data_IF_485793893230
#
_entry.id   IF_485793893230
#
_cell.length_a   1.000
_cell.length_b   1.000
_cell.length_c   1.000
_cell.angle_alpha   90.00
_cell.angle_beta   90.00
_cell.angle_gamma   90.00
#
_symmetry.space_group_name_H-M   'P 1'
#
loop_
_entity.id
_entity.type
_entity.pdbx_description
1 polymer ?
#
# COMPACT_ATOMS: atom_id res chain seq x y z
N UNK A 1 -16.65 -5.24 -2.60
CA UNK A 1 -16.52 -3.93 -0.93
C UNK A 1 -16.28 -2.77 -1.17
N UNK A 2 -16.73 -1.80 -0.47
CA UNK A 2 -17.12 -0.31 -0.48
C UNK A 2 -15.64 0.04 0.51
N UNK A 3 -14.46 0.30 -0.16
CA UNK A 3 -13.49 0.81 0.54
C UNK A 3 -12.69 1.92 0.36
N UNK A 4 -12.00 2.78 1.51
CA UNK A 4 -11.35 3.98 1.15
C UNK A 4 -10.62 4.17 1.85
N UNK A 5 -9.67 4.83 1.39
CA UNK A 5 -8.22 5.19 1.75
C UNK A 5 -7.82 6.70 2.32
N UNK A 6 -7.85 6.79 3.88
CA UNK A 6 -7.29 8.03 4.11
C UNK A 6 -6.38 8.10 5.22
N UNK A 7 -5.77 9.35 4.52
CA UNK A 7 -4.23 10.06 4.82
C UNK A 7 -4.52 11.21 5.98
N UNK A 8 -4.32 10.56 7.56
CA UNK A 8 -4.51 11.71 8.30
C UNK A 8 -3.78 12.42 8.60
N UNK A 9 -2.02 12.30 8.55
CA UNK A 9 -1.16 12.91 8.53
C UNK A 9 0.37 12.46 7.82
N UNK A 10 1.26 13.34 7.71
CA UNK A 10 2.41 13.50 6.70
C UNK A 10 3.62 13.04 7.65
N UNK A 11 3.28 13.00 8.97
CA UNK A 11 4.30 12.73 10.16
C UNK A 11 4.74 11.84 9.97
N UNK A 12 6.13 10.91 10.31
CA UNK A 12 6.16 9.61 10.61
C UNK A 12 7.80 9.98 11.48
N UNK A 13 8.19 9.30 12.36
CA UNK A 13 9.08 9.32 12.73
C UNK A 13 10.67 8.49 12.01
N UNK A 14 10.37 8.05 10.87
CA UNK A 14 11.14 7.38 10.36
C UNK A 14 11.12 7.61 8.51
N UNK A 15 12.37 7.95 8.02
CA UNK A 15 13.09 8.46 6.74
C UNK A 15 13.23 7.28 5.71
N UNK A 16 12.50 6.16 5.66
CA UNK A 16 11.95 5.09 4.65
C UNK A 16 12.96 5.92 3.47
N UNK A 17 14.22 5.32 3.11
CA UNK A 17 14.55 5.72 1.03
C UNK A 17 13.39 5.62 0.32
N UNK A 18 12.35 4.75 0.37
CA UNK A 18 11.50 4.49 -0.37
C UNK A 18 9.97 5.52 -0.45
N UNK A 19 9.94 5.87 0.32
CA UNK A 19 9.08 6.76 0.63
C UNK A 19 8.12 7.61 -0.10
N UNK A 20 7.34 7.92 -0.52
CA UNK A 20 6.32 9.06 -0.92
C UNK A 20 6.30 10.22 -0.05
N UNK A 21 6.11 9.89 1.06
CA UNK A 21 5.43 10.90 1.86
C UNK A 21 6.56 12.26 2.27
N UNK A 22 7.55 11.79 2.02
CA UNK A 22 8.82 12.68 2.28
C UNK A 22 8.54 14.33 1.69
N UNK A 23 7.68 14.64 0.89
CA UNK A 23 7.66 15.50 -0.01
C UNK A 23 6.67 16.27 0.43
N UNK A 24 5.13 16.30 1.53
CA UNK A 24 4.48 16.32 1.65
C UNK A 24 4.78 17.37 3.12
N UNK A 25 3.96 19.14 2.91
CA UNK A 25 4.12 19.79 3.93
C UNK A 25 3.39 18.79 5.48
N UNK A 26 3.61 19.40 6.92
CA UNK A 26 3.34 18.95 7.60
C UNK A 26 1.82 18.77 7.78
N UNK A 27 1.24 18.36 7.79
CA UNK A 27 -1.12 18.27 7.40
C UNK A 27 -1.06 17.48 7.99
N UNK A 28 -1.87 17.37 9.29
CA UNK A 28 -2.75 16.64 9.74
C UNK A 28 -4.41 16.90 9.92
N UNK A 29 -5.16 16.04 9.66
CA UNK A 29 -6.44 15.92 9.41
C UNK A 29 -7.05 16.71 10.07
N UNK A 30 -7.82 17.44 10.24
CA UNK A 30 -8.51 18.38 11.35
C UNK A 30 -10.02 17.69 12.10
N UNK A 31 -9.81 17.81 13.40
CA UNK A 31 -11.24 17.08 14.03
C UNK A 31 -12.23 17.00 13.55
N UNK A 32 -12.45 18.64 12.96
CA UNK A 32 -13.57 18.53 12.12
C UNK A 32 -13.52 18.14 11.10
N UNK A 33 -12.71 18.33 10.46
CA UNK A 33 -12.81 17.22 8.53
C UNK A 33 -12.65 15.95 8.95
N UNK A 34 -12.29 15.08 10.45
CA UNK A 34 -12.70 13.56 10.90
C UNK A 34 -13.35 13.50 11.07
N UNK A 35 -14.52 14.30 11.94
CA UNK A 35 -16.04 13.98 11.86
C UNK A 35 -17.19 14.13 10.68
N UNK A 36 -16.55 14.99 9.87
CA UNK A 36 -17.31 14.90 8.66
C UNK A 36 -17.18 14.00 7.85
N UNK A 37 -15.51 13.09 7.79
CA UNK A 37 -14.87 11.95 6.91
C UNK A 37 -15.68 10.77 7.60
N UNK A 38 -15.90 10.51 8.95
CA UNK A 38 -16.71 9.44 9.81
C UNK A 38 -18.78 9.58 9.15
N UNK A 39 -18.87 10.69 9.06
CA UNK A 39 -20.07 10.67 8.39
C UNK A 39 -20.11 10.23 7.11
N UNK A 40 -19.20 10.71 6.19
CA UNK A 40 -19.13 10.23 5.05
C UNK A 40 -19.31 8.98 4.50
N UNK A 41 -18.43 8.24 5.61
CA UNK A 41 -17.96 6.91 5.38
C UNK A 41 -19.48 6.20 6.15
N UNK A 42 -20.10 6.48 6.68
CA UNK A 42 -21.40 5.79 7.30
C UNK A 42 -22.45 5.70 6.55
N UNK A 43 -22.53 6.58 5.88
CA UNK A 43 -23.84 7.67 5.02
C UNK A 43 -23.45 7.11 3.47
N UNK A 44 -22.16 6.45 2.67
CA UNK A 44 -22.00 5.85 2.02
C UNK A 44 -22.01 4.20 2.57
N UNK A 45 -21.95 3.80 3.31
CA UNK A 45 -22.58 2.41 4.13
C UNK A 45 -20.87 1.81 3.46
N UNK A 46 -19.68 2.23 3.60
CA UNK A 46 -18.25 1.45 3.33
C UNK A 46 -18.17 0.79 4.11
N UNK A 47 -17.66 -0.54 3.72
CA UNK A 47 -17.19 -1.77 4.37
C UNK A 47 -16.26 -1.91 5.14
N UNK A 48 -14.88 -1.06 4.58
CA UNK A 48 -13.16 -0.87 4.59
C UNK A 48 -13.10 0.34 5.03
N UNK A 49 -12.55 0.91 6.06
CA UNK A 49 -11.68 2.59 6.26
C UNK A 49 -10.07 1.75 6.19
N UNK A 50 -9.13 2.23 5.25
CA UNK A 50 -7.58 2.20 5.53
C UNK A 50 -7.34 3.09 5.82
N UNK A 51 -6.61 3.12 6.62
CA UNK A 51 -5.75 4.51 6.95
C UNK A 51 -4.80 4.25 7.09
N UNK A 52 -3.70 5.17 6.64
CA UNK A 52 -2.36 5.90 6.01
C UNK A 52 -2.03 6.97 6.66
N UNK A 53 -0.92 7.39 6.01
CA UNK A 53 -0.24 8.35 6.65
C UNK A 53 1.37 8.61 6.38
N UNK A 54 2.18 9.51 7.15
CA UNK A 54 3.24 9.35 7.74
C UNK A 54 3.22 7.98 8.27
N UNK A 55 2.98 8.26 10.00
CA UNK A 55 2.68 7.69 10.80
C UNK A 55 1.35 7.53 11.48
N UNK A 56 0.48 6.83 11.01
CA UNK A 56 -1.43 6.87 11.66
C UNK A 56 -1.48 7.43 13.08
N UNK A 57 -0.49 6.80 13.96
CA UNK A 57 0.12 6.38 15.74
C UNK A 57 0.23 7.91 15.59
N UNK A 58 0.65 8.61 14.93
CA UNK A 58 0.84 9.75 15.60
C UNK A 58 0.00 10.88 15.24
N UNK A 59 -1.24 10.78 14.84
CA UNK A 59 -2.53 11.85 14.47
C UNK A 59 -2.59 11.73 15.64
N UNK A 60 -3.31 13.00 16.62
CA UNK A 60 -3.61 13.54 17.56
C UNK A 60 -4.71 12.27 17.74
N UNK A 61 -5.94 12.59 16.90
CA UNK A 61 -7.37 11.59 17.04
C UNK A 61 -6.94 10.70 16.49
N UNK A 62 -6.12 9.48 16.27
CA UNK A 62 -6.24 8.51 15.95
C UNK A 62 -6.94 7.07 16.27
N UNK A 63 -6.70 7.44 17.64
CA UNK A 63 -7.57 6.55 18.59
C UNK A 63 -9.37 6.56 18.76
N UNK A 64 -9.56 7.69 18.92
CA UNK A 64 -10.99 8.41 18.25
C UNK A 64 -11.41 7.92 16.87
N UNK A 65 -10.92 8.03 15.84
CA UNK A 65 -10.88 7.41 14.82
C UNK A 65 -11.28 6.16 14.40
N UNK A 66 -10.39 5.44 14.73
CA UNK A 66 -10.16 4.06 14.48
C UNK A 66 -11.32 3.48 15.48
N UNK A 67 -11.64 3.67 16.91
CA UNK A 67 -12.75 3.59 17.74
C UNK A 67 -14.13 3.72 17.11
N UNK A 68 -14.46 4.76 16.52
CA UNK A 68 -15.45 5.29 16.07
C UNK A 68 -15.51 4.32 14.91
N UNK A 69 -15.11 4.30 13.32
CA UNK A 69 -15.06 3.43 12.32
C UNK A 69 -15.62 2.10 12.69
N UNK A 70 -15.06 1.59 13.78
CA UNK A 70 -14.95 0.00 14.12
C UNK A 70 -16.29 -0.05 14.67
N UNK A 71 -17.38 0.53 14.97
CA UNK A 71 -18.86 0.57 14.91
C UNK A 71 -19.26 0.32 13.63
N UNK A 72 -19.48 0.77 12.92
CA UNK A 72 -20.02 0.28 11.65
C UNK A 72 -19.06 -0.66 10.36
N UNK A 73 -17.80 -0.44 10.18
CA UNK A 73 -16.75 -0.50 9.00
C UNK A 73 -15.44 -1.44 9.79
N UNK A 74 -15.25 -2.48 8.81
CA UNK A 74 -13.66 -2.96 9.37
C UNK A 74 -12.39 -1.60 8.90
N UNK A 75 -11.67 -1.89 9.80
CA UNK A 75 -10.02 -0.84 9.97
C UNK A 75 -8.92 -1.72 9.63
N UNK A 76 -7.85 -1.50 8.26
CA UNK A 76 -7.11 -1.54 7.96
C UNK A 76 -6.07 -0.45 8.67
N UNK A 77 -4.73 -0.33 9.24
CA UNK A 77 -3.87 0.94 9.71
C UNK A 77 -2.86 0.20 9.05
N UNK A 78 -1.96 1.08 8.04
CA UNK A 78 -0.84 0.61 7.70
C UNK A 78 0.33 1.70 8.54
N UNK A 79 1.21 0.69 9.32
CA UNK A 79 1.58 1.37 10.62
C UNK A 79 3.17 0.94 10.70
N UNK A 80 4.06 1.37 10.76
CA UNK A 80 5.62 0.91 11.41
C UNK A 80 5.56 0.97 12.81
N UNK A 81 4.53 0.61 13.52
CA UNK A 81 4.39 0.46 14.69
C UNK A 81 5.47 0.73 15.82
N UNK A 82 6.21 1.62 15.83
CA UNK A 82 6.73 2.45 16.80
C UNK A 82 6.01 3.95 18.04
N UNK A 83 5.38 3.83 17.80
CA UNK A 83 4.85 4.42 19.06
C UNK A 83 3.98 3.83 19.91
N UNK A 84 4.71 4.24 21.31
CA UNK A 84 4.56 3.37 22.18
C UNK A 84 3.30 3.42 22.96
N UNK A 85 2.60 1.85 23.02
CA UNK A 85 1.53 1.75 23.53
C UNK A 85 0.36 2.22 23.09
N UNK A 86 0.83 2.20 21.56
CA UNK A 86 -0.71 2.75 20.81
C UNK A 86 -2.06 1.99 20.36
N UNK A 87 -1.59 0.92 20.47
CA UNK A 87 -2.69 -0.32 20.63
C UNK A 87 -3.99 -0.15 22.28
N UNK A 88 -2.96 -0.09 22.66
CA UNK A 88 -3.96 0.14 24.48
C UNK A 88 -5.38 0.43 24.33
N UNK A 89 -5.44 1.56 23.46
CA UNK A 89 -6.85 2.16 24.11
C UNK A 89 -7.97 1.73 22.86
N UNK A 90 -7.47 0.68 21.71
CA UNK A 90 -8.62 0.31 20.70
C UNK A 90 -9.66 -0.49 21.38
N UNK A 91 -11.02 -0.03 21.12
CA UNK A 91 -12.15 -1.26 20.83
C UNK A 91 -11.72 -2.25 20.10
N UNK A 92 -12.92 -3.06 19.62
CA UNK A 92 -13.49 -3.74 18.68
C UNK A 92 -11.66 -4.27 18.25
N UNK A 93 -11.05 -4.46 18.58
CA UNK A 93 -9.84 -5.46 17.98
C UNK A 93 -10.17 -6.73 17.09
N UNK A 94 -11.14 -6.79 17.41
CA UNK A 94 -11.63 -8.24 16.32
C UNK A 94 -12.25 -7.74 14.46
N UNK A 95 -12.46 -6.18 14.52
CA UNK A 95 -12.20 -5.92 13.55
C UNK A 95 -11.20 -4.55 12.69
N UNK A 96 -10.33 -4.72 13.31
CA UNK A 96 -9.00 -4.38 13.08
C UNK A 96 -7.54 -5.19 12.53
N UNK A 97 -7.21 -4.32 11.47
CA UNK A 97 -6.11 -5.44 10.83
C UNK A 97 -4.96 -4.09 10.71
N UNK A 98 -3.41 -4.42 11.51
CA UNK A 98 -2.67 -3.58 11.15
C UNK A 98 -1.69 -4.49 9.66
N UNK A 99 -1.50 -3.44 9.07
CA UNK A 99 0.06 -3.91 7.65
C UNK A 99 0.87 -2.96 8.73
N UNK A 100 1.67 -4.10 8.98
CA UNK A 100 2.97 -3.56 10.03
C UNK A 100 4.20 -3.40 8.62
N UNK A 101 4.70 -2.45 8.38
CA UNK A 101 5.65 -1.98 7.26
C UNK A 101 7.02 -2.23 8.25
N UNK A 102 8.05 -3.90 8.07
CA UNK A 102 9.10 -3.91 8.64
C UNK A 102 9.94 -3.68 7.82
N UNK A 103 11.08 -2.97 7.57
CA UNK A 103 12.70 -3.26 7.39
C UNK A 103 13.92 -3.64 7.82
N UNK A 104 14.80 -4.09 7.02
CA UNK A 104 15.55 -4.80 7.92
C UNK A 104 15.92 -4.32 9.26
N UNK A 105 16.51 -5.16 10.25
CA UNK A 105 16.95 -4.76 11.46
C UNK A 105 17.37 -3.51 11.47
N UNK A 106 19.15 -3.75 11.33
CA UNK A 106 20.00 -2.72 11.05
C UNK A 106 19.36 -1.25 10.64
N UNK A 107 18.00 -1.27 9.84
CA UNK A 107 17.63 -0.17 9.76
C UNK A 107 17.09 0.85 10.72
N UNK A 108 17.07 0.34 11.98
CA UNK A 108 16.33 0.79 13.33
C UNK A 108 17.35 1.05 14.57
N UNK A 109 16.56 2.30 15.14
CA UNK A 109 17.92 2.01 16.41
C UNK A 109 17.31 0.89 17.06
N UNK A 110 17.59 0.76 18.25
CA UNK A 110 17.81 -0.67 19.18
C UNK A 110 16.56 -0.39 20.10
N UNK A 111 16.08 1.09 20.47
CA UNK A 111 15.02 0.71 20.84
C UNK A 111 13.49 1.27 20.05
N UNK A 112 13.95 1.15 19.04
CA UNK A 112 12.35 1.37 17.93
C UNK A 112 12.25 0.00 17.21
N UNK A 113 13.51 -0.85 17.36
CA UNK A 113 12.89 -2.63 17.32
C UNK A 113 12.64 -2.90 18.17
N UNK A 114 12.64 -2.68 19.69
CA UNK A 114 12.51 -3.21 20.44
C UNK A 114 10.62 -2.74 20.97
N UNK A 115 10.81 -1.16 20.77
CA UNK A 115 9.07 -0.88 20.73
C UNK A 115 8.39 -1.76 19.31
N UNK A 116 8.54 -1.69 18.46
CA UNK A 116 7.86 -2.39 17.28
C UNK A 116 7.45 -4.25 17.99
N UNK A 117 8.52 -4.86 18.65
CA UNK A 117 8.43 -5.88 18.84
C UNK A 117 7.58 -6.30 20.26
N UNK A 118 7.44 -4.94 20.81
CA UNK A 118 6.28 -5.30 22.04
C UNK A 118 4.85 -4.92 21.94
N UNK A 119 4.77 -3.71 20.73
CA UNK A 119 3.42 -3.45 20.34
C UNK A 119 3.05 -4.70 18.86
N UNK A 120 3.68 -5.50 18.28
CA UNK A 120 3.51 -6.72 17.91
C UNK A 120 3.27 -7.93 18.42
N UNK A 121 4.15 -8.37 19.90
CA UNK A 121 3.25 -9.15 20.57
C UNK A 121 1.92 -8.61 21.28
N UNK A 122 1.62 -7.40 21.48
CA UNK A 122 0.34 -6.69 22.17
C UNK A 122 -0.65 -7.43 21.33
N UNK A 123 -0.30 -6.81 19.92
CA UNK A 123 -1.46 -6.71 18.78
C UNK A 123 -2.16 -8.03 18.66
N UNK A 124 -1.03 -9.40 18.67
CA UNK A 124 -1.39 -10.65 18.64
C UNK A 124 -1.74 -11.39 19.67
N UNK A 125 -1.47 -10.89 21.41
CA UNK A 125 -2.07 -11.35 22.86
C UNK A 125 -3.33 -10.65 22.56
N UNK A 126 -3.93 -9.44 22.05
CA UNK A 126 -4.87 -8.94 21.87
C UNK A 126 -5.92 -8.93 21.00
N UNK A 127 -5.86 -10.04 20.18
CA UNK A 127 -6.42 -10.37 18.75
C UNK A 127 -6.61 -9.82 18.09
N UNK A 128 -5.42 -8.63 17.88
CA UNK A 128 -6.36 -7.64 16.70
C UNK A 128 -4.79 -9.06 15.46
N UNK A 129 -5.55 -8.70 13.95
CA UNK A 129 -4.74 -9.32 13.49
C UNK A 129 -3.60 -8.47 12.40
N UNK A 130 -2.62 -9.14 12.18
CA UNK A 130 -1.27 -8.39 11.92
C UNK A 130 -1.04 -9.57 10.30
N UNK A 131 -1.11 -8.23 9.68
CA UNK A 131 -0.09 -8.44 8.16
C UNK A 131 1.34 -7.81 8.07
N UNK A 132 2.45 -8.77 8.44
CA UNK A 132 3.95 -8.24 8.36
C UNK A 132 3.88 -8.06 6.99
N UNK A 133 4.68 -7.25 6.27
CA UNK A 133 5.15 -6.56 5.58
C UNK A 133 6.68 -5.96 4.65
N UNK A 134 6.90 -5.78 3.92
CA UNK A 134 8.07 -5.31 3.55
C UNK A 134 8.20 -4.68 1.96
N UNK A 135 8.82 -3.19 2.02
CA UNK A 135 9.11 -3.03 0.43
C UNK A 135 9.91 -2.75 0.34
N UNK A 136 10.64 -3.74 -0.92
CA UNK A 136 11.65 -4.11 -1.32
C UNK A 136 12.10 -2.77 -2.53
N UNK A 137 13.66 -1.66 -2.58
CA UNK A 137 14.09 -0.68 -3.03
C UNK A 137 14.63 -1.04 -3.49
N UNK A 138 15.91 -1.40 -3.48
CA UNK A 138 17.42 -2.32 -3.37
C UNK A 138 17.47 -3.85 -3.32
N UNK A 139 18.53 -4.38 -4.21
CA UNK A 139 19.06 -5.42 -3.77
C UNK A 139 20.37 -5.34 -2.55
N UNK A 140 20.52 -6.55 -1.80
CA UNK A 140 20.46 -8.01 -2.14
C UNK A 140 18.97 -8.16 -1.36
N UNK A 141 18.55 -8.87 -1.55
CA UNK A 141 16.65 -8.57 -1.34
C UNK A 141 16.54 -10.47 -0.03
N UNK A 142 16.19 -9.42 1.13
CA UNK A 142 15.72 -10.56 2.47
C UNK A 142 14.72 -10.69 2.88
N UNK A 143 14.28 -12.08 3.06
CA UNK A 143 12.88 -11.82 3.81
C UNK A 143 12.98 -12.74 5.13
N UNK A 144 13.96 -13.21 5.45
CA UNK A 144 14.10 -14.41 6.58
C UNK A 144 13.88 -14.15 8.13
N UNK A 145 13.83 -12.77 8.08
CA UNK A 145 13.65 -12.00 9.83
C UNK A 145 12.22 -12.03 9.56
N UNK A 146 11.41 -11.68 8.41
CA UNK A 146 10.00 -11.44 8.61
C UNK A 146 9.07 -12.79 8.80
N UNK A 147 9.66 -13.77 8.29
CA UNK A 147 9.44 -15.11 8.20
C UNK A 147 9.50 -15.83 9.99
N UNK A 148 10.64 -15.17 10.13
CA UNK A 148 10.64 -15.87 11.72
C UNK A 148 10.20 -14.99 12.33
N UNK A 149 9.54 -14.04 12.48
CA UNK A 149 8.47 -12.87 12.92
C UNK A 149 7.26 -13.88 12.80
N UNK A 150 6.55 -14.03 11.71
CA UNK A 150 5.69 -15.06 11.60
C UNK A 150 5.19 -16.34 11.85
N UNK A 151 6.83 -17.07 11.90
CA UNK A 151 6.76 -18.51 12.56
C UNK A 151 6.39 -18.69 14.34
N UNK A 152 7.58 -17.23 15.21
CA UNK A 152 6.87 -16.76 16.04
C UNK A 152 5.63 -16.65 16.75
N UNK A 153 5.33 -15.56 16.08
CA UNK A 153 3.57 -14.89 16.53
C UNK A 153 2.49 -15.54 15.23
N UNK A 154 2.83 -17.10 14.54
CA UNK A 154 1.96 -17.37 14.00
C UNK A 154 1.60 -16.85 12.95
N UNK A 155 1.77 -15.82 12.34
CA UNK A 155 1.25 -15.54 11.28
C UNK A 155 1.00 -15.97 10.15
N UNK A 156 0.67 -15.61 9.29
CA UNK A 156 -0.32 -16.38 8.26
C UNK A 156 -0.27 -15.51 6.59
N UNK A 157 0.24 -14.31 6.39
CA UNK A 157 0.32 -13.53 5.34
C UNK A 157 1.81 -12.71 6.15
N UNK A 158 2.29 -12.64 4.70
CA UNK A 158 3.43 -11.81 4.49
C UNK A 158 3.20 -10.91 3.06
N UNK A 159 3.10 -9.17 3.48
CA UNK A 159 2.89 -8.57 2.07
C UNK A 159 4.15 -7.91 2.11
N UNK A 160 4.49 -8.52 0.75
CA UNK A 160 5.64 -7.80 -0.35
C UNK A 160 5.22 -6.74 -1.57
N UNK A 161 5.95 -5.64 -1.47
CA UNK A 161 5.53 -4.66 -2.51
C UNK A 161 7.26 -4.16 -3.05
N UNK A 162 7.40 -3.94 -4.19
CA UNK A 162 7.95 -3.67 -4.77
C UNK A 162 7.92 -1.43 -4.31
N UNK A 163 8.69 -0.81 -4.29
CA UNK A 163 9.18 0.13 -4.08
C UNK A 163 8.98 1.14 -5.69
N UNK A 164 7.88 2.24 -5.84
CA UNK A 164 7.68 2.73 -7.24
C UNK A 164 8.30 3.80 -6.66
N UNK A 165 8.50 4.52 -8.55
CA UNK A 165 9.15 6.17 -8.37
C UNK A 165 7.78 7.18 -7.82
N UNK A 166 8.28 8.21 -6.51
CA UNK A 166 7.58 9.13 -7.00
C UNK A 166 7.72 9.96 -8.46
N UNK A 167 6.61 10.84 -8.28
CA UNK A 167 6.18 11.72 -9.66
C UNK A 167 7.81 12.45 -9.68
N UNK A 168 8.27 12.92 -8.34
CA UNK A 168 9.42 13.71 -8.42
C UNK A 168 10.75 13.20 -8.72
N UNK A 169 10.41 11.76 -8.73
CA UNK A 169 12.08 10.08 -8.40
C UNK A 169 12.83 11.12 -7.46
N UNK A 170 12.73 11.14 -6.35
CA UNK A 170 13.14 11.52 -5.12
C UNK A 170 13.75 10.49 -4.20
N UNK A 171 12.49 9.52 -4.23
CA UNK A 171 12.85 8.31 -3.47
C UNK A 171 13.67 7.44 -4.61
N UNK A 172 14.01 6.54 -3.37
CA UNK A 172 14.93 5.24 -4.10
C UNK A 172 13.54 3.71 -4.61
N UNK A 173 13.88 3.31 -5.79
CA UNK A 173 13.44 2.83 -6.15
C UNK A 173 13.46 1.25 -7.07
N UNK A 174 12.67 0.31 -7.39
CA UNK A 174 13.51 -0.94 -8.01
C UNK A 174 12.63 -0.70 -9.47
N UNK A 175 14.05 -0.54 -10.38
CA UNK A 175 14.19 -0.47 -11.89
C UNK A 175 13.60 -1.64 -12.57
N UNK A 176 13.60 -2.05 -13.76
CA UNK A 176 12.33 -3.26 -14.57
C UNK A 176 13.71 -4.27 -14.21
N UNK A 177 14.56 -4.53 -14.25
CA UNK A 177 15.86 -5.35 -14.10
C UNK A 177 15.17 -5.65 -13.03
N UNK A 178 16.15 -4.84 -11.67
CA UNK A 178 15.40 -4.80 -9.99
C UNK A 178 14.23 -6.21 -10.13
N UNK A 179 13.28 -5.46 -10.12
CA UNK A 179 11.97 -6.20 -10.40
C UNK A 179 12.17 -7.82 -10.75
N UNK A 180 12.96 -8.04 -11.98
CA UNK A 180 12.68 -9.41 -12.83
C UNK A 180 13.75 -10.32 -10.98
N UNK A 181 14.83 -9.59 -11.09
CA UNK A 181 15.20 -10.05 -9.90
C UNK A 181 14.69 -10.30 -8.60
N UNK A 182 14.06 -9.39 -7.84
CA UNK A 182 13.24 -9.85 -7.06
C UNK A 182 12.29 -10.63 -7.54
N UNK A 183 11.63 -10.94 -8.15
CA UNK A 183 10.58 -12.24 -8.62
C UNK A 183 11.44 -13.23 -8.68
N UNK A 184 12.49 -13.37 -9.21
CA UNK A 184 13.23 -14.54 -8.83
C UNK A 184 13.39 -14.80 -7.68
N UNK A 185 14.11 -13.58 -6.46
CA UNK A 185 14.57 -14.20 -5.19
C UNK A 185 12.73 -14.92 -4.61
N UNK A 186 11.97 -13.87 -4.97
CA UNK A 186 10.45 -14.46 -4.37
C UNK A 186 10.31 -15.77 -4.87
N UNK A 187 10.60 -16.13 -6.00
CA UNK A 187 10.05 -17.91 -6.31
C UNK A 187 10.89 -18.59 -6.02
N UNK A 188 12.19 -18.35 -5.61
CA UNK A 188 13.58 -19.16 -4.69
C UNK A 188 13.16 -19.68 -3.15
N UNK A 189 12.71 -18.67 -2.54
CA UNK A 189 11.47 -18.78 -1.03
C UNK A 189 10.31 -19.36 -1.31
N UNK A 190 9.41 -19.01 -1.98
CA UNK A 190 8.30 -18.53 -1.96
C UNK A 190 7.67 -20.42 -1.65
N UNK A 191 8.68 -21.98 -2.04
CA UNK A 191 8.01 -23.35 -1.39
C UNK A 191 8.02 -23.00 -0.08
N UNK A 192 9.29 -23.06 0.63
CA UNK A 192 9.77 -23.20 1.72
C UNK A 192 8.75 -22.33 2.68
N UNK A 193 8.71 -20.81 2.57
CA UNK A 193 7.64 -20.42 3.02
C UNK A 193 6.09 -21.02 2.75
N UNK A 194 5.55 -21.65 1.91
CA UNK A 194 4.51 -21.78 1.92
C UNK A 194 4.60 -23.51 2.90
N UNK A 195 5.62 -23.89 2.83
CA UNK A 195 5.78 -25.00 3.85
C UNK A 195 5.50 -24.89 5.08
N UNK A 196 6.10 -23.40 5.33
CA UNK A 196 5.53 -23.05 7.02
C UNK A 196 4.24 -22.79 6.90
N UNK A 197 3.18 -22.62 6.04
CA UNK A 197 2.14 -22.15 6.02
C UNK A 197 1.87 -20.86 6.07
N UNK A 198 2.91 -20.17 5.51
CA UNK A 198 2.50 -18.80 5.09
C UNK A 198 2.27 -18.32 3.77
N UNK A 199 1.56 -17.07 3.38
CA UNK A 199 1.50 -17.21 2.03
C UNK A 199 2.03 -15.36 2.32
N UNK A 200 2.69 -15.14 0.91
CA UNK A 200 3.16 -14.33 0.07
C UNK A 200 1.80 -13.23 -0.71
N UNK A 201 1.60 -12.47 0.02
CA UNK A 201 0.71 -11.13 -0.96
C UNK A 201 1.37 -10.29 -1.84
N UNK A 202 1.53 -9.91 -2.78
CA UNK A 202 1.82 -8.86 -3.67
C UNK A 202 0.99 -7.79 -3.42
N UNK A 203 1.33 -6.57 -3.14
CA UNK A 203 0.82 -5.19 -2.68
C UNK A 203 0.40 -4.59 -4.11
N UNK A 204 1.21 -4.33 -5.23
CA UNK A 204 1.25 -4.12 -6.33
C UNK A 204 0.88 -4.92 -7.80
N UNK A 205 0.65 -4.38 -8.45
CA UNK A 205 0.83 -5.09 -9.70
C UNK A 205 1.85 -5.14 -11.13
N UNK A 206 2.40 -6.34 -11.21
CA UNK A 206 3.49 -5.84 -12.07
C UNK A 206 3.13 -6.22 -13.42
N UNK A 207 3.61 -5.38 -14.54
CA UNK A 207 3.28 -5.72 -15.94
C UNK A 207 4.01 -6.97 -16.37
N UNK A 208 3.54 -7.89 -16.96
CA UNK A 208 4.07 -8.54 -17.81
C UNK A 208 5.72 -9.00 -18.78
N UNK A 209 5.60 -7.64 -18.99
CA UNK A 209 6.34 -7.57 -20.36
C UNK A 209 7.70 -6.97 -19.85
N UNK A 210 7.71 -6.74 -18.55
CA UNK A 210 9.01 -5.92 -17.62
C UNK A 210 10.23 -7.53 -16.64
N UNK A 211 9.80 -8.92 -17.21
CA UNK A 211 9.84 -9.59 -16.18
C UNK A 211 9.99 -10.87 -17.00
N UNK A 212 10.31 -11.97 -16.72
CA UNK A 212 11.00 -13.17 -17.42
C UNK A 212 9.11 -13.99 -17.62
N UNK A 213 9.06 -13.95 -18.62
CA UNK A 213 7.60 -15.11 -18.82
C UNK A 213 7.32 -16.11 -17.67
N UNK A 214 7.88 -17.21 -17.85
CA UNK A 214 7.98 -18.57 -16.81
C UNK A 214 8.24 -17.89 -15.42
N UNK A 215 8.97 -16.58 -14.85
CA UNK A 215 8.69 -16.10 -13.54
C UNK A 215 6.70 -15.92 -13.48
N UNK A 216 6.64 -14.78 -14.15
CA UNK A 216 5.16 -13.91 -14.45
C UNK A 216 4.19 -15.24 -13.99
N UNK A 217 4.29 -16.02 -15.37
CA UNK A 217 3.39 -17.01 -15.12
C UNK A 217 3.40 -17.90 -14.13
N UNK A 218 4.78 -18.39 -13.34
CA UNK A 218 4.61 -18.99 -11.89
C UNK A 218 3.86 -18.33 -10.98
N UNK A 219 3.69 -17.01 -10.43
CA UNK A 219 3.17 -16.31 -9.98
C UNK A 219 1.78 -15.90 -9.95
N UNK A 220 1.79 -15.80 -11.54
CA UNK A 220 0.04 -15.31 -11.98
C UNK A 220 -1.09 -16.71 -11.82
N UNK A 221 -0.40 -17.79 -11.93
CA UNK A 221 -1.05 -18.92 -12.32
C UNK A 221 -1.99 -19.43 -11.06
N UNK A 222 -0.95 -18.93 -9.79
CA UNK A 222 -1.07 -19.15 -8.55
C UNK A 222 -2.29 -18.14 -7.81
N UNK A 223 -2.52 -17.03 -8.67
CA UNK A 223 -3.12 -16.08 -8.33
C UNK A 223 -2.67 -14.67 -7.24
N UNK A 224 -1.28 -15.20 -7.30
CA UNK A 224 -0.46 -14.32 -6.48
C UNK A 224 -0.11 -13.36 -6.84
N UNK A 225 0.24 -12.79 -8.09
CA UNK A 225 0.06 -11.54 -9.01
C UNK A 225 -0.84 -11.44 -9.78
N UNK A 226 -1.33 -9.89 -9.00
CA UNK A 226 -2.34 -9.22 -10.20
C UNK A 226 -1.49 -8.73 -11.13
N UNK A 227 -2.35 -8.41 -12.58
CA UNK A 227 -2.21 -8.19 -13.81
C UNK A 227 -1.85 -6.59 -14.02
N UNK A 228 -2.91 -5.89 -13.46
CA UNK A 228 -3.43 -4.70 -13.28
C UNK A 228 -3.84 -3.81 -11.71
N UNK A 229 -3.62 -2.45 -11.89
CA UNK A 229 -4.52 -2.19 -10.58
C UNK A 229 -6.16 -1.96 -10.58
N UNK A 230 -6.64 -1.98 -9.51
CA UNK A 230 -8.09 -1.56 -9.65
C UNK A 230 -8.16 0.05 -9.06
N UNK A 231 -9.05 0.95 -9.49
CA UNK A 231 -9.33 2.26 -8.82
C UNK A 231 -9.73 1.94 -7.06
N UNK A 232 -8.95 3.82 -7.09
CA UNK A 232 -8.58 3.57 -5.21
C UNK A 232 -9.60 4.69 -5.05
N UNK A 233 -10.25 5.09 -4.09
CA UNK A 233 -10.50 6.26 -3.20
C UNK A 233 -9.04 6.68 -2.11
N UNK A 234 -8.03 7.75 -2.71
CA UNK A 234 -7.70 7.98 -1.20
C UNK A 234 -7.89 9.64 -0.89
N UNK A 235 -8.09 9.84 0.33
CA UNK A 235 -8.66 10.95 1.17
C UNK A 235 -7.56 11.61 1.49
N UNK A 236 -6.61 12.65 0.95
CA UNK A 236 -5.44 13.50 1.66
C UNK A 236 -6.12 14.57 3.17
N UNK A 237 -5.02 15.01 3.79
CA UNK A 237 -5.14 15.33 5.22
C UNK A 237 -6.16 17.32 4.86
N UNK A 238 -5.93 17.05 3.87
CA UNK A 238 -6.48 18.48 3.35
C UNK A 238 -7.82 18.12 2.36
N UNK A 239 -8.33 17.18 2.51
CA UNK A 239 -9.85 16.34 2.17
C UNK A 239 -9.27 16.10 0.31
N UNK A 240 -8.54 16.56 -0.49
CA UNK A 240 -8.36 15.95 -1.73
C UNK A 240 -8.79 14.70 -2.10
N UNK A 241 -8.63 14.23 -2.95
CA UNK A 241 -8.97 12.99 -3.63
C UNK A 241 -7.78 12.43 -4.10
N UNK A 242 -7.46 11.37 -4.48
CA UNK A 242 -6.54 10.82 -5.26
C UNK A 242 -6.42 9.23 -5.73
N UNK A 243 -6.18 8.86 -6.89
CA UNK A 243 -5.95 7.28 -6.83
C UNK A 243 -5.11 6.84 -6.15
N UNK A 244 -3.48 7.29 -6.21
CA UNK A 244 -2.50 6.73 -5.74
C UNK A 244 -1.40 7.89 -5.72
N UNK A 245 -0.53 7.34 -4.75
CA UNK A 245 0.48 8.67 -4.48
C UNK A 245 1.50 8.46 -6.00
N UNK A 246 1.41 7.43 -6.87
CA UNK A 246 1.70 6.98 -7.54
C UNK A 246 1.77 7.99 -8.84
N UNK A 247 -0.08 7.97 -9.04
CA UNK A 247 -0.77 8.56 -10.10
C UNK A 247 -1.38 9.72 -9.94
N UNK A 248 -0.85 10.32 -8.52
CA UNK A 248 -1.50 11.66 -7.96
C UNK A 248 -1.25 12.80 -9.10
N UNK A 249 -0.50 12.73 -10.11
CA UNK A 249 -0.78 13.87 -10.74
C UNK A 249 -1.47 14.00 -12.11
N UNK A 250 -2.35 12.85 -12.09
CA UNK A 250 -2.72 12.44 -13.29
C UNK A 250 -4.69 12.19 -12.90
N UNK A 251 -4.75 11.31 -11.98
CA UNK A 251 -6.06 11.11 -10.79
C UNK A 251 -6.21 11.87 -9.98
N UNK A 252 -6.53 13.18 -9.52
CA UNK A 252 -6.71 14.01 -8.15
C UNK A 252 -7.41 14.41 -8.32
N UNK A 253 -8.44 14.61 -7.50
CA UNK A 253 -9.86 15.64 -7.55
C UNK A 253 -9.90 16.56 -6.24
N UNK A 254 -11.19 17.23 -6.43
CA UNK A 254 -11.21 17.96 -5.57
C UNK A 254 -11.57 17.80 -4.35
N UNK A 255 -12.47 18.60 -2.95
CA UNK A 255 -12.29 17.87 -1.96
C UNK A 255 -13.41 16.78 -1.97
N UNK A 256 -13.23 15.88 -1.42
CA UNK A 256 -14.11 14.48 -0.65
C UNK A 256 -15.68 15.35 -0.92
N UNK A 257 -16.07 16.32 -0.36
CA UNK A 257 -17.05 16.51 -0.13
C UNK A 257 -17.48 17.55 -1.40
N UNK A 258 -17.17 17.73 -2.74
CA UNK A 258 -17.77 18.66 -3.63
C UNK A 258 -17.92 16.98 -4.67
N UNK A 259 -18.77 15.72 -4.00
CA UNK A 259 -18.91 14.94 -4.50
C UNK A 259 -20.35 14.00 -4.08
N UNK A 260 -21.39 13.93 -4.73
CA UNK A 260 -22.58 13.58 -4.09
C UNK A 260 -22.22 12.29 -3.09
N UNK A 261 -21.68 11.25 -3.94
CA UNK A 261 -20.96 10.00 -2.80
C UNK A 261 -20.14 9.12 -3.51
N UNK A 262 -19.64 8.39 -2.62
CA UNK A 262 -18.45 7.47 -2.79
C UNK A 262 -18.49 7.08 -4.63
N UNK A 263 -19.74 6.72 -4.93
CA UNK A 263 -19.53 6.35 -6.28
C UNK A 263 -19.10 7.21 -7.67
N UNK A 264 -19.94 8.56 -6.98
CA UNK A 264 -19.22 9.48 -7.92
C UNK A 264 -17.82 10.30 -7.93
N UNK A 265 -17.23 9.86 -6.42
CA UNK A 265 -15.59 10.46 -6.48
C UNK A 265 -14.79 9.30 -7.30
N UNK A 266 -15.63 8.40 -7.05
CA UNK A 266 -14.75 7.07 -7.78
C UNK A 266 -14.83 6.57 -8.97
N UNK A 267 -16.03 7.01 -9.74
CA UNK A 267 -16.32 7.08 -11.40
C UNK A 267 -15.55 7.95 -12.06
N UNK A 268 -15.12 9.53 -11.55
CA UNK A 268 -14.56 10.79 -11.35
C UNK A 268 -12.94 10.43 -11.92
N UNK A 269 -12.49 9.44 -10.62
CA UNK A 269 -11.00 8.73 -10.65
C UNK A 269 -10.80 7.86 -11.95
N UNK A 270 -11.65 7.09 -11.58
CA UNK A 270 -11.58 6.01 -13.01
C UNK A 270 -11.56 7.11 -14.38
N UNK A 271 -12.52 7.61 -14.85
CA UNK A 271 -12.34 8.23 -15.62
C UNK A 271 -11.13 9.26 -16.25
N UNK A 272 -9.68 10.00 -15.09
CA UNK A 272 -8.69 10.30 -15.11
C UNK A 272 -8.05 9.21 -15.51
N UNK A 273 -7.70 8.14 -14.79
CA UNK A 273 -7.01 7.10 -15.01
C UNK A 273 -7.03 6.48 -16.56
N UNK A 274 -8.49 6.27 -16.87
CA UNK A 274 -8.84 5.78 -18.39
C UNK A 274 -8.33 6.88 -19.76
N UNK A 275 -8.03 8.01 -19.47
CA UNK A 275 -7.58 9.15 -20.08
C UNK A 275 -6.51 9.09 -20.04
N UNK A 276 -5.63 8.67 -19.12
CA UNK A 276 -4.20 8.39 -19.01
C UNK A 276 -3.88 7.43 -19.19
N UNK A 277 -4.69 6.06 -19.27
CA UNK A 277 -4.06 4.87 -19.96
C UNK A 277 -4.37 4.78 -21.34
N UNK A 278 -5.47 5.54 -22.06
CA UNK A 278 -5.54 5.91 -23.40
C UNK A 278 -3.83 6.53 -24.00
N UNK A 279 -3.72 7.65 -23.01
CA UNK A 279 -2.42 8.11 -24.23
C UNK A 279 -0.99 7.53 -23.82
N UNK A 280 -0.81 7.14 -22.67
CA UNK A 280 0.13 5.95 -22.62
C UNK A 280 0.27 4.21 -23.21
N UNK A 281 -0.22 3.94 -24.11
CA UNK A 281 -0.41 3.02 -24.87
C UNK A 281 0.96 2.98 -25.51
N UNK A 282 1.89 2.28 -25.27
CA UNK A 282 3.20 2.50 -26.33
C UNK A 282 2.84 1.36 -27.74
N UNK A 283 4.06 1.62 -28.19
CA UNK A 283 4.03 0.23 -29.57
C UNK A 283 3.87 -1.12 -28.89
N UNK A 284 4.73 -0.96 -28.33
CA UNK A 284 4.74 -2.59 -27.69
C UNK A 284 3.58 -2.77 -27.02
N UNK A 285 2.82 -2.10 -26.58
CA UNK A 285 1.62 -2.91 -25.43
C UNK A 285 0.51 -2.57 -26.99
N UNK A 286 0.59 -2.18 -28.29
CA UNK A 286 -0.28 -2.33 -29.34
C UNK A 286 0.04 -3.60 -30.15
N UNK A 287 1.49 -4.07 -30.24
CA UNK A 287 1.15 -5.45 -30.68
C UNK A 287 2.00 -6.45 -29.73
N UNK A 288 1.23 -6.69 -28.71
CA UNK A 288 1.71 -7.19 -26.87
C UNK A 288 0.81 -8.16 -27.74
N UNK A 289 1.54 -9.99 -27.83
CA UNK A 289 1.19 -10.70 -27.91
C UNK A 289 0.15 -11.45 -26.78
N UNK A 290 0.02 -10.88 -25.63
CA UNK A 290 -0.60 -11.45 -23.95
C UNK A 290 -2.44 -10.58 -24.42
N UNK A 291 -2.07 -9.70 -25.42
CA UNK A 291 -3.62 -8.60 -25.71
C UNK A 291 -4.30 -8.24 -24.59
N UNK A 292 -3.82 -8.43 -23.16
CA UNK A 292 -4.56 -7.94 -22.24
C UNK A 292 -5.67 -7.29 -22.47
N UNK A 293 -7.11 -7.71 -22.03
CA UNK A 293 -8.47 -6.86 -22.56
C UNK A 293 -7.97 -5.52 -21.54
N UNK A 294 -6.70 -5.49 -20.94
CA UNK A 294 -6.45 -4.48 -20.16
C UNK A 294 -4.91 -3.89 -19.82
N UNK A 295 -5.01 -3.27 -21.64
CA UNK A 295 -3.70 -2.49 -21.73
C UNK A 295 -4.10 -1.02 -21.29
N UNK A 296 -2.99 -0.24 -20.50
CA UNK A 296 -1.51 -0.76 -20.03
C UNK A 296 -1.77 -2.01 -18.39
N UNK A 297 -1.15 -3.07 -18.61
CA UNK A 297 -0.63 -3.56 -17.45
C UNK A 297 -0.15 -3.41 -16.55
N UNK A 298 0.03 -3.38 -15.39
CA UNK A 298 1.24 -3.13 -14.14
C UNK A 298 0.24 -1.95 -13.19
N UNK A 299 1.70 -1.27 -12.83
CA UNK A 299 1.07 0.10 -12.15
C UNK A 299 1.37 0.98 -12.86
N UNK A 300 0.11 1.85 -13.15
CA UNK A 300 0.26 3.17 -14.08
C UNK A 300 1.14 4.05 -13.88
N UNK A 301 1.70 4.34 -13.14
CA UNK A 301 3.10 5.11 -12.67
C UNK A 301 4.44 4.52 -12.96
N UNK A 302 4.12 3.37 -12.97
CA UNK A 302 5.44 2.84 -13.63
C UNK A 302 5.73 2.64 -15.37
N UNK A 303 4.50 2.44 -15.51
CA UNK A 303 4.49 2.39 -16.86
C UNK A 303 4.70 3.93 -18.01
N UNK A 304 5.02 5.18 -17.38
CA UNK A 304 4.92 6.26 -17.34
C UNK A 304 6.55 6.25 -17.62
N UNK A 305 7.41 5.60 -16.70
CA UNK A 305 8.71 5.81 -16.28
C UNK A 305 9.37 4.44 -17.83
N UNK A 306 8.67 3.42 -18.19
CA UNK A 306 8.98 2.63 -19.14
C UNK A 306 8.77 3.20 -20.89
N UNK A 307 7.40 4.18 -20.70
CA UNK A 307 7.35 4.79 -22.06
C UNK A 307 8.36 6.32 -22.19
N UNK A 308 8.78 6.75 -21.07
CA UNK A 308 9.75 7.66 -21.26
C UNK A 308 11.43 7.19 -21.03
N UNK A 309 11.67 6.23 -20.98
CA UNK A 309 12.92 5.38 -21.34
C UNK A 309 12.70 4.02 -22.44
N UNK A 310 11.72 3.85 -23.06
CA UNK A 310 11.85 2.56 -24.49
C UNK A 310 11.80 3.57 -25.73
N UNK A 311 11.27 4.40 -25.46
CA UNK A 311 11.33 5.55 -26.94
C UNK A 311 12.15 5.86 -27.77
N UNK A 312 13.67 5.23 -27.22
CA UNK A 312 15.19 5.63 -27.72
C UNK A 312 15.45 3.77 -27.63
N UNK A 313 14.90 3.23 -27.85
CA UNK A 313 15.55 1.81 -28.47
C UNK A 313 14.61 1.48 -29.54
#
# INVERSE_FOLDING_TARGET
MRDIIIKVNNNCMLRCPYCFAHEDTQNELSNIDMQKLLSFCKDNKLESVKITGGEPFLYSNIIEFINTITEFADVMVFSNLMVKNCLSKLNRKDRIKLLVNINEPSFYTKIQYETLLDNLAYAVESGITIIPGRTFYHAPFELSDIVSLCEMYRLKTIRVSQANPTISKTNTWLTASDINDFLHYMRSINEEISEKGICIDFDCPIAPCIVDGDIYQYFYSQNLLAAKCGTKLVVNPDLTIEHCYITASVATGNNIFEYESYEEAMEYLEQQLSLHREKNITARCRSCVHKCELIPCGCYGFMDLLSGGIANE
#
